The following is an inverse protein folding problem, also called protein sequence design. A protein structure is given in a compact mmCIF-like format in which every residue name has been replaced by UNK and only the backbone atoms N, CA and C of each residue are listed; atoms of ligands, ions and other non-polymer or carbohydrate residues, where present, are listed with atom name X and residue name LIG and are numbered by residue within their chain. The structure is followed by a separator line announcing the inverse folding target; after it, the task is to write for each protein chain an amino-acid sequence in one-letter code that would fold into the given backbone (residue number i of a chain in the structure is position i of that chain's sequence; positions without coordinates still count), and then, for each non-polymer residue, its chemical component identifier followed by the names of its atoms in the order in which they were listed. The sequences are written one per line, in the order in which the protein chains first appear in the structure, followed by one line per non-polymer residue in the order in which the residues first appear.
data_IF_002438608602
#
_entry.id   IF_002438608602
#
_cell.length_a   1.000
_cell.length_b   1.000
_cell.length_c   1.000
_cell.angle_alpha   90.00
_cell.angle_beta   90.00
_cell.angle_gamma   90.00
#
_symmetry.space_group_name_H-M   'P 1'
#
loop_
_entity.id
_entity.type
_entity.pdbx_description
1 polymer ?
#
# COMPACT_ATOMS: atom_id res chain seq x y z
N UNK A 1 31.28 -20.39 -4.38
CA UNK A 1 31.43 -19.01 -3.50
C UNK A 1 29.62 -18.98 -3.93
N UNK A 2 29.17 -19.91 -2.69
CA UNK A 2 27.62 -19.87 -2.90
C UNK A 2 27.00 -18.69 -2.26
N UNK A 3 26.27 -17.90 -2.73
CA UNK A 3 24.61 -16.91 -2.38
C UNK A 3 24.10 -17.25 -2.64
N UNK A 4 23.43 -18.01 -1.62
CA UNK A 4 21.91 -18.15 -1.49
C UNK A 4 21.46 -17.09 -1.24
N UNK A 5 20.46 -16.74 -1.86
CA UNK A 5 19.70 -15.36 -1.69
C UNK A 5 18.63 -15.67 -0.45
N UNK A 6 19.19 -16.02 0.75
CA UNK A 6 18.05 -15.86 2.02
C UNK A 6 17.88 -14.20 2.33
N UNK A 7 18.38 -13.59 1.77
CA UNK A 7 17.99 -11.84 2.25
C UNK A 7 16.42 -11.45 2.11
N UNK A 8 15.74 -12.13 1.52
CA UNK A 8 14.38 -11.91 1.38
C UNK A 8 13.02 -12.27 2.17
N UNK A 9 13.24 -13.52 3.05
CA UNK A 9 12.56 -14.49 3.95
C UNK A 9 12.49 -13.64 5.05
N UNK A 10 13.90 -13.24 5.67
CA UNK A 10 13.45 -12.47 7.27
C UNK A 10 12.33 -11.13 7.60
N UNK A 11 12.36 -10.15 6.22
CA UNK A 11 12.56 -8.74 6.74
C UNK A 11 10.85 -8.70 6.24
N UNK A 12 9.89 -9.94 5.70
CA UNK A 12 8.62 -9.85 5.46
C UNK A 12 7.99 -10.55 6.11
N UNK A 13 8.27 -11.36 7.23
CA UNK A 13 7.60 -11.85 7.66
C UNK A 13 7.50 -10.77 9.24
N UNK A 14 8.41 -9.80 9.80
CA UNK A 14 8.16 -8.82 10.59
C UNK A 14 7.52 -7.97 10.78
N UNK A 15 7.12 -7.33 9.26
CA UNK A 15 6.21 -6.22 9.32
C UNK A 15 4.34 -6.16 9.37
N UNK A 16 3.88 -7.55 9.55
CA UNK A 16 2.50 -8.03 9.80
C UNK A 16 1.98 -9.08 10.68
N UNK A 17 2.79 -8.40 11.61
CA UNK A 17 2.55 -8.76 13.20
C UNK A 17 1.25 -7.61 13.73
N UNK A 18 0.37 -7.25 12.83
CA UNK A 18 -1.36 -6.88 13.76
C UNK A 18 -2.08 -7.19 13.77
N UNK A 19 -2.67 -7.96 15.09
CA UNK A 19 -3.68 -8.03 15.36
C UNK A 19 -4.52 -7.67 14.70
N UNK A 20 -5.43 -8.42 13.96
CA UNK A 20 -6.52 -8.42 12.63
C UNK A 20 -7.37 -8.54 14.07
N UNK A 21 -8.52 -7.59 14.20
CA UNK A 21 -9.30 -7.63 14.70
C UNK A 21 -11.04 -8.98 14.47
N UNK A 22 -10.97 -10.04 15.75
CA UNK A 22 -11.95 -10.95 14.84
C UNK A 22 -12.63 -10.70 14.41
N UNK A 23 -14.08 -9.70 14.79
CA UNK A 23 -15.10 -9.23 14.36
C UNK A 23 -14.97 -8.88 13.17
N UNK A 24 -13.77 -8.13 12.42
CA UNK A 24 -13.55 -7.81 11.05
C UNK A 24 -13.53 -9.16 10.03
N UNK A 25 -13.05 -10.12 10.61
CA UNK A 25 -12.66 -11.07 9.53
C UNK A 25 -14.05 -11.77 9.41
N UNK A 26 -14.95 -12.01 10.13
CA UNK A 26 -15.84 -13.01 10.33
C UNK A 26 -17.27 -12.06 9.59
N UNK A 27 -17.18 -10.87 9.14
CA UNK A 27 -17.69 -9.71 8.21
C UNK A 27 -17.26 -9.80 7.13
N UNK A 28 -15.75 -10.04 6.83
CA UNK A 28 -15.44 -10.01 5.45
C UNK A 28 -15.36 -11.77 4.84
N UNK A 29 -15.58 -12.38 5.95
CA UNK A 29 -15.43 -14.63 5.28
C UNK A 29 -17.12 -14.66 4.75
N UNK A 30 -18.03 -13.57 5.25
CA UNK A 30 -19.52 -13.78 4.95
C UNK A 30 -19.87 -13.28 3.12
N UNK A 31 -19.08 -12.39 3.27
CA UNK A 31 -19.05 -11.44 1.38
C UNK A 31 -18.26 -11.83 0.58
N UNK A 32 -16.80 -12.55 0.93
CA UNK A 32 -15.90 -12.98 0.47
C UNK A 32 -16.25 -14.49 -0.28
N UNK A 33 -16.39 -14.72 -1.62
CA UNK A 33 -16.42 -15.56 -1.90
C UNK A 33 -14.94 -16.89 -1.43
N UNK A 34 -15.81 -17.90 -1.43
CA UNK A 34 -15.12 -19.11 -0.83
C UNK A 34 -13.67 -19.33 -1.30
N UNK A 35 -13.68 -19.00 -2.88
CA UNK A 35 -12.68 -19.62 -3.29
C UNK A 35 -11.21 -18.85 -3.05
N UNK A 36 -11.69 -17.31 -2.43
CA UNK A 36 -10.69 -16.57 -2.16
C UNK A 36 -10.29 -16.27 -1.01
N UNK A 37 -10.84 -17.17 0.13
CA UNK A 37 -10.67 -17.21 1.46
C UNK A 37 -9.53 -17.34 1.90
N UNK A 38 -8.58 -17.46 1.30
CA UNK A 38 -6.90 -18.17 1.30
C UNK A 38 -6.33 -16.58 1.38
N UNK A 39 -6.69 -15.52 0.68
CA UNK A 39 -6.87 -13.82 0.77
C UNK A 39 -7.47 -13.48 1.61
N UNK A 40 -7.62 -13.30 2.45
CA UNK A 40 -8.94 -12.76 3.20
C UNK A 40 -7.87 -11.19 3.70
N UNK A 41 -6.98 -11.72 4.11
CA UNK A 41 -5.87 -10.74 4.72
C UNK A 41 -5.88 -9.13 3.77
N UNK A 42 -6.28 -9.04 2.60
CA UNK A 42 -5.91 -8.35 1.69
C UNK A 42 -7.10 -7.70 1.44
N UNK A 43 -8.24 -8.19 2.53
CA UNK A 43 -9.35 -7.48 2.67
C UNK A 43 -9.78 -6.68 3.52
N UNK A 44 -8.50 -7.23 4.35
CA UNK A 44 -8.22 -5.96 5.96
C UNK A 44 -8.59 -4.26 5.36
N UNK A 45 -9.42 -3.49 6.31
CA UNK A 45 -9.48 -2.53 6.23
C UNK A 45 -8.15 -2.00 7.13
N UNK A 46 -7.55 -2.17 8.01
CA UNK A 46 -6.53 -1.66 8.86
C UNK A 46 -5.28 -2.17 7.82
N UNK A 47 -5.19 -3.28 6.97
CA UNK A 47 -3.89 -3.01 6.11
C UNK A 47 -4.29 -2.15 4.96
N UNK A 48 -5.31 -2.49 4.59
CA UNK A 48 -5.43 -1.11 3.26
C UNK A 48 -5.20 0.26 3.99
N UNK A 49 -5.40 0.79 4.63
CA UNK A 49 -4.93 2.31 5.30
C UNK A 49 -3.76 2.26 5.31
N UNK A 50 -2.66 1.40 4.76
CA UNK A 50 -1.75 1.24 5.08
C UNK A 50 -0.82 1.51 3.83
N UNK A 51 0.47 2.24 4.13
CA UNK A 51 1.44 2.39 2.35
C UNK A 51 1.76 1.14 2.67
N UNK A 52 2.34 0.27 1.42
CA UNK A 52 2.77 -0.92 1.42
C UNK A 52 3.98 -0.76 1.60
N UNK A 53 5.00 -1.69 2.20
CA UNK A 53 6.48 -1.50 2.37
C UNK A 53 7.18 -1.36 0.88
N UNK A 54 8.53 -0.55 1.42
CA UNK A 54 9.53 0.02 0.26
C UNK A 54 9.90 -2.06 -0.46
N UNK A 55 9.72 -1.67 -1.56
CA UNK A 55 9.85 -3.27 -2.40
C UNK A 55 12.06 -2.68 -3.69
N UNK A 56 12.23 -3.22 -3.62
CA UNK A 56 13.88 -2.94 -4.50
C UNK A 56 13.32 -2.86 -6.28
N UNK A 57 12.27 -3.00 -6.49
CA UNK A 57 11.73 -2.90 -7.55
C UNK A 57 11.01 -1.80 -7.80
N UNK A 58 10.75 -0.74 -6.61
CA UNK A 58 10.01 0.54 -6.32
C UNK A 58 10.61 1.36 -7.45
N UNK A 59 10.04 2.19 -8.69
CA UNK A 59 10.43 2.47 -9.26
C UNK A 59 11.51 4.47 -8.94
N UNK A 60 12.75 4.19 -8.94
CA UNK A 60 13.88 4.69 -8.41
C UNK A 60 14.09 5.85 -9.54
N UNK A 61 13.38 7.38 -9.17
CA UNK A 61 13.43 8.71 -9.87
C UNK A 61 14.76 9.14 -9.41
N UNK A 62 15.73 8.91 -11.14
CA UNK A 62 17.15 9.44 -11.05
C UNK A 62 16.59 11.08 -10.97
N UNK A 63 17.88 11.51 -10.39
CA UNK A 63 17.24 13.10 -10.35
C UNK A 63 18.70 14.15 -11.27
N UNK A 64 17.96 14.87 -12.16
CA UNK A 64 19.02 15.09 -13.75
C UNK A 64 19.13 16.25 -13.19
N UNK A 65 20.40 17.30 -13.71
CA UNK A 65 19.97 18.42 -13.50
C UNK A 65 19.88 19.61 -11.90
N UNK A 66 19.54 21.00 -12.58
CA UNK A 66 18.72 21.93 -10.98
C UNK A 66 17.07 21.53 -11.08
N UNK A 67 16.99 21.28 -9.82
CA UNK A 67 15.79 21.62 -9.28
C UNK A 67 14.77 22.31 -9.68
N UNK A 68 13.48 21.49 -10.92
CA UNK A 68 12.60 22.78 -11.23
C UNK A 68 12.01 24.08 -10.14
N UNK A 69 11.78 25.03 -11.07
CA UNK A 69 11.19 26.18 -10.47
C UNK A 69 9.91 25.80 -9.55
N UNK A 70 9.31 26.34 -8.59
CA UNK A 70 8.60 25.96 -7.85
C UNK A 70 6.80 26.63 -8.96
N UNK A 71 6.16 25.80 -9.55
CA UNK A 71 5.27 26.40 -9.82
C UNK A 71 4.05 27.13 -8.89
N UNK A 72 3.42 28.34 -9.59
CA UNK A 72 1.82 28.43 -8.95
C UNK A 72 0.92 27.23 -9.21
N UNK A 73 0.10 27.01 -8.48
CA UNK A 73 -1.00 26.66 -8.22
C UNK A 73 -2.21 27.03 -9.39
N UNK A 74 -2.70 26.35 -10.43
CA UNK A 74 -3.68 26.97 -11.02
C UNK A 74 -4.77 26.98 -10.23
N UNK A 75 -5.95 28.09 -10.55
CA UNK A 75 -7.01 27.98 -9.43
C UNK A 75 -7.62 27.10 -10.26
N UNK A 76 -7.96 26.49 -8.98
CA UNK A 76 -9.28 25.43 -9.15
C UNK A 76 -10.44 26.24 -8.95
N UNK A 77 -11.46 25.67 -9.97
CA UNK A 77 -13.09 25.94 -9.59
C UNK A 77 -13.48 25.30 -8.01
N UNK A 78 -14.64 26.09 -7.82
CA UNK A 78 -14.58 24.93 -6.59
C UNK A 78 -15.74 23.83 -7.02
N UNK A 79 -16.27 23.42 -7.95
CA UNK A 79 -16.57 22.27 -8.59
C UNK A 79 -15.14 21.47 -8.34
N UNK A 80 -14.07 21.75 -9.10
CA UNK A 80 -13.09 21.03 -8.85
C UNK A 80 -12.87 20.71 -7.70
N UNK A 81 -12.64 21.90 -7.07
CA UNK A 81 -12.36 21.35 -5.70
C UNK A 81 -13.10 20.33 -4.79
N UNK A 82 -14.15 20.37 -4.80
CA UNK A 82 -15.55 19.92 -3.92
C UNK A 82 -15.02 18.33 -5.03
N UNK A 83 -15.31 18.02 -6.20
CA UNK A 83 -14.42 16.75 -6.29
C UNK A 83 -13.06 16.19 -5.94
N UNK A 84 -12.46 17.02 -5.72
CA UNK A 84 -11.18 16.42 -5.63
C UNK A 84 -11.41 16.17 -3.67
N UNK A 85 -12.20 16.89 -2.81
CA UNK A 85 -12.23 16.79 -1.11
C UNK A 85 -12.38 15.49 -0.90
N UNK A 86 -13.18 14.54 -2.02
CA UNK A 86 -14.27 13.15 -1.53
C UNK A 86 -13.67 12.91 0.15
#
# INVERSE_FOLDING_TARGET
MDLTPSYYHDSLEELWDEEEEPEEMETVMKVVPSSYHQYLDIFSKVKAEKLPPYHTCDHHIELEGSLPPAGVIYSLTNQDSDTLRG
#
